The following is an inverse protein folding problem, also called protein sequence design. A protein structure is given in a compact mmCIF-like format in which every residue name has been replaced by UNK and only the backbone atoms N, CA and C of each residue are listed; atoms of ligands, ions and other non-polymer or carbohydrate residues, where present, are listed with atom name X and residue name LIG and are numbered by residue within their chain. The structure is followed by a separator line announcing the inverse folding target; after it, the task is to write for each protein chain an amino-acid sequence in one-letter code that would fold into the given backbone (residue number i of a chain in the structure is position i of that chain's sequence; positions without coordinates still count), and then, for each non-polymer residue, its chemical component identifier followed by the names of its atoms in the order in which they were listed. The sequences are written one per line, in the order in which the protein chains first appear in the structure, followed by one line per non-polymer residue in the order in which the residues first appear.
data_IF_021955216704
#
_entry.id   IF_021955216704
#
_cell.length_a   1.000
_cell.length_b   1.000
_cell.length_c   1.000
_cell.angle_alpha   90.00
_cell.angle_beta   90.00
_cell.angle_gamma   90.00
#
_symmetry.space_group_name_H-M   'P 1'
#
loop_
_entity.id
_entity.type
_entity.pdbx_description
1 polymer ?
#
# COMPACT_ATOMS: atom_id res chain seq x y z
N UNK A 1 6.32 25.55 11.86
CA UNK A 1 6.14 24.40 11.33
C UNK A 1 7.19 23.67 12.01
N UNK A 2 7.14 22.40 12.93
CA UNK A 2 8.36 21.59 12.95
C UNK A 2 8.07 20.53 12.26
N UNK A 3 10.21 21.02 11.41
CA UNK A 3 10.76 19.37 11.07
C UNK A 3 9.81 18.23 11.49
N UNK A 4 9.27 17.24 11.15
CA UNK A 4 9.07 16.03 11.55
C UNK A 4 10.64 15.30 12.14
N UNK A 5 11.30 15.20 12.14
CA UNK A 5 12.65 15.19 12.01
C UNK A 5 12.48 15.30 13.69
N UNK A 6 12.28 16.19 14.38
CA UNK A 6 12.01 16.34 15.77
C UNK A 6 11.37 15.00 16.93
N UNK A 7 9.89 14.58 15.96
CA UNK A 7 9.36 13.52 16.69
C UNK A 7 10.72 12.41 16.33
N UNK A 8 11.44 12.34 15.51
CA UNK A 8 11.96 11.61 14.74
C UNK A 8 13.40 11.14 16.18
N UNK A 9 13.76 12.48 15.99
CA UNK A 9 15.57 12.61 16.83
C UNK A 9 15.01 12.28 18.72
N UNK A 10 13.70 12.83 18.92
CA UNK A 10 13.59 12.18 20.35
C UNK A 10 13.20 10.38 20.66
N UNK A 11 12.59 9.84 19.32
CA UNK A 11 12.53 8.64 19.27
C UNK A 11 13.73 7.66 19.41
N UNK A 12 14.61 8.29 18.68
CA UNK A 12 16.32 7.18 18.57
C UNK A 12 17.10 7.48 19.94
N UNK A 13 16.98 9.13 20.37
CA UNK A 13 17.32 9.54 21.92
C UNK A 13 16.74 8.42 23.01
N UNK A 14 15.09 8.31 23.43
CA UNK A 14 14.33 7.70 23.99
C UNK A 14 14.53 9.44 25.40
N UNK A 15 14.06 10.19 24.77
CA UNK A 15 13.89 11.30 25.57
C UNK A 15 13.54 12.36 24.61
N UNK A 16 12.83 13.98 25.03
CA UNK A 16 12.37 14.76 24.39
C UNK A 16 13.75 15.90 23.72
N UNK A 17 13.52 16.18 22.73
CA UNK A 17 14.70 17.39 22.58
C UNK A 17 14.37 18.94 22.62
N UNK A 18 15.28 19.51 22.98
CA UNK A 18 14.96 21.36 22.53
C UNK A 18 15.05 21.63 20.78
N UNK A 19 13.37 22.46 20.89
CA UNK A 19 12.72 22.72 19.66
C UNK A 19 13.67 24.04 18.33
N UNK A 20 14.65 24.25 19.14
CA UNK A 20 15.19 25.61 18.62
C UNK A 20 15.91 24.70 17.39
N UNK A 21 16.23 23.94 17.34
CA UNK A 21 16.66 23.46 16.10
C UNK A 21 15.92 22.64 14.55
N UNK A 22 14.41 22.37 15.08
CA UNK A 22 13.58 22.12 14.34
C UNK A 22 12.33 22.99 13.39
N UNK A 23 12.88 24.10 14.14
CA UNK A 23 11.94 25.27 13.97
C UNK A 23 12.09 25.66 12.02
N UNK A 24 10.72 25.34 11.10
CA UNK A 24 10.82 25.85 9.98
C UNK A 24 10.19 27.26 9.87
N UNK A 25 10.90 28.26 9.44
CA UNK A 25 10.36 29.91 9.51
C UNK A 25 9.36 30.08 8.15
N UNK A 26 7.79 29.78 8.37
CA UNK A 26 7.20 29.98 7.04
C UNK A 26 6.91 31.50 5.98
N UNK A 27 7.99 32.37 7.03
CA UNK A 27 8.17 33.97 6.42
C UNK A 27 8.97 34.10 5.09
N UNK A 28 8.30 33.32 4.03
CA UNK A 28 9.48 33.62 2.75
C UNK A 28 8.66 33.24 1.77
N UNK A 29 7.73 32.96 1.24
CA UNK A 29 6.87 32.55 -0.24
C UNK A 29 5.86 33.75 -0.37
N UNK A 30 6.70 34.75 -1.19
CA UNK A 30 5.41 35.34 -2.22
C UNK A 30 5.04 34.43 -3.26
N UNK A 31 4.02 34.50 -3.43
CA UNK A 31 3.23 33.35 -4.29
C UNK A 31 3.77 34.40 -5.50
N UNK A 32 3.93 33.87 -6.88
CA UNK A 32 3.97 34.60 -8.32
C UNK A 32 2.92 33.30 -8.40
N UNK A 33 1.96 34.39 -9.59
CA UNK A 33 0.35 34.00 -10.31
C UNK A 33 0.90 32.98 -11.34
N UNK A 34 -0.19 31.70 -10.99
CA UNK A 34 -0.88 30.86 -12.30
C UNK A 34 -0.69 31.10 -13.82
N UNK A 35 -0.22 30.82 -14.35
CA UNK A 35 -0.28 30.54 -15.93
C UNK A 35 -2.09 29.96 -16.29
N UNK A 36 -2.19 30.64 -17.01
CA UNK A 36 -3.79 30.59 -17.15
C UNK A 36 -3.77 29.72 -18.69
N UNK A 37 -4.65 28.69 -18.71
CA UNK A 37 -5.01 27.83 -19.58
C UNK A 37 -6.60 28.13 -20.36
N UNK A 38 -6.22 28.80 -21.30
CA UNK A 38 -7.33 29.54 -22.37
C UNK A 38 -8.54 27.85 -22.03
N UNK A 39 -9.98 28.69 -22.14
CA UNK A 39 -10.96 27.68 -22.47
C UNK A 39 -11.79 28.39 -23.64
N UNK A 40 -11.98 27.09 -24.84
CA UNK A 40 -12.69 27.67 -26.10
C UNK A 40 -13.30 26.17 -26.68
N UNK A 41 -14.49 25.91 -27.07
CA UNK A 41 -15.15 25.02 -27.08
C UNK A 41 -15.57 24.18 -27.76
N UNK A 42 -16.83 22.90 -27.78
CA UNK A 42 -17.38 21.90 -28.13
C UNK A 42 -17.76 22.60 -29.31
N UNK A 43 -17.88 21.28 -30.32
CA UNK A 43 -18.84 21.12 -31.51
C UNK A 43 -19.03 19.65 -31.41
N UNK A 44 -20.08 19.15 -31.65
CA UNK A 44 -20.31 17.70 -31.96
C UNK A 44 -21.20 18.00 -33.11
N UNK A 45 -21.64 17.47 -34.26
CA UNK A 45 -22.87 16.22 -34.51
C UNK A 45 -22.43 15.07 -35.50
N UNK A 46 -22.25 13.99 -35.53
CA UNK A 46 -23.30 13.10 -36.15
C UNK A 46 -23.59 13.64 -37.44
N UNK A 47 -22.70 12.01 -38.28
CA UNK A 47 -23.28 10.92 -39.76
C UNK A 47 -22.95 9.97 -39.79
N UNK A 48 -24.12 9.06 -40.07
CA UNK A 48 -24.38 7.62 -40.49
C UNK A 48 -23.02 6.90 -41.38
N UNK A 49 -23.02 6.08 -40.75
CA UNK A 49 -23.20 5.04 -41.96
C UNK A 49 -22.25 3.51 -42.21
N UNK A 50 -23.54 2.50 -42.70
CA UNK A 50 -23.17 0.86 -42.63
C UNK A 50 -22.60 0.57 -43.06
N UNK A 51 -22.25 -0.98 -43.75
CA UNK A 51 -20.62 -1.65 -43.60
C UNK A 51 -20.59 -2.23 -45.10
N UNK A 52 -20.23 -2.78 -45.59
CA UNK A 52 -19.82 -3.72 -46.67
C UNK A 52 -19.39 -4.99 -45.73
N UNK A 53 -20.35 -6.67 -45.91
CA UNK A 53 -19.95 -7.82 -45.91
C UNK A 53 -20.08 -8.46 -47.34
N UNK A 54 -19.78 -9.92 -47.63
CA UNK A 54 -18.49 -10.40 -47.66
C UNK A 54 -18.23 -11.42 -48.98
N UNK A 55 -17.08 -11.35 -49.38
CA UNK A 55 -17.15 -12.53 -50.01
C UNK A 55 -15.41 -13.77 -49.85
N UNK A 56 -16.60 -14.90 -50.23
CA UNK A 56 -15.43 -16.33 -50.02
C UNK A 56 -14.78 -17.00 -50.00
N UNK A 57 -14.71 -18.08 -49.48
CA UNK A 57 -13.61 -18.86 -50.12
C UNK A 57 -12.86 -19.43 -50.91
N UNK A 58 -12.07 -20.20 -50.99
CA UNK A 58 -11.66 -21.42 -51.95
C UNK A 58 -11.31 -22.41 -51.30
N UNK A 59 -11.59 -23.61 -51.55
CA UNK A 59 -11.32 -24.92 -50.75
C UNK A 59 -9.93 -25.23 -51.02
N UNK A 60 -9.76 -26.85 -49.83
CA UNK A 60 -9.09 -27.96 -49.66
C UNK A 60 -7.89 -27.87 -51.25
N UNK A 61 -6.81 -28.55 -50.41
CA UNK A 61 -6.09 -29.53 -50.91
C UNK A 61 -4.77 -29.98 -50.18
N UNK A 62 -4.84 -31.07 -49.16
CA UNK A 62 -3.86 -31.80 -48.62
C UNK A 62 -2.08 -31.87 -48.66
N UNK A 63 -1.24 -31.45 -47.83
CA UNK A 63 -0.29 -32.64 -47.38
C UNK A 63 1.18 -32.35 -47.95
N UNK A 64 2.55 -31.64 -47.27
CA UNK A 64 2.78 -32.34 -46.05
C UNK A 64 3.93 -32.04 -45.23
N UNK A 65 4.18 -32.65 -44.36
CA UNK A 65 5.60 -31.78 -43.51
C UNK A 65 5.48 -31.56 -42.28
N UNK A 66 5.68 -32.00 -41.23
CA UNK A 66 5.94 -31.79 -39.72
C UNK A 66 5.49 -30.97 -39.00
N UNK A 67 5.01 -30.67 -38.11
CA UNK A 67 4.63 -29.70 -37.34
C UNK A 67 5.73 -29.92 -36.12
N UNK A 68 6.19 -28.93 -35.60
CA UNK A 68 7.44 -28.44 -34.51
C UNK A 68 6.49 -28.44 -33.05
N UNK A 69 7.42 -29.00 -32.43
CA UNK A 69 6.64 -29.29 -31.25
C UNK A 69 6.91 -28.09 -29.70
N UNK A 70 5.56 -27.01 -30.05
CA UNK A 70 5.21 -26.38 -29.19
C UNK A 70 4.05 -25.40 -29.55
N UNK A 71 2.66 -25.91 -29.01
CA UNK A 71 1.59 -25.38 -28.40
C UNK A 71 0.70 -26.50 -28.57
N UNK A 72 0.26 -26.70 -27.29
CA UNK A 72 -1.11 -27.43 -26.81
C UNK A 72 -0.90 -27.60 -25.18
N UNK A 73 -0.77 -26.91 -24.29
CA UNK A 73 -0.98 -27.35 -23.39
C UNK A 73 -2.67 -27.41 -22.45
N UNK A 74 -2.81 -28.72 -22.22
CA UNK A 74 -4.26 -28.71 -21.94
C UNK A 74 -4.48 -28.16 -20.87
N UNK A 75 -5.88 -28.44 -20.61
CA UNK A 75 -7.00 -27.56 -19.86
C UNK A 75 -6.55 -27.35 -18.21
N UNK A 76 -5.70 -28.41 -17.53
CA UNK A 76 -5.08 -28.88 -16.25
C UNK A 76 -3.51 -27.58 -16.22
N UNK A 77 -3.31 -27.50 -17.32
CA UNK A 77 -1.79 -26.65 -17.72
C UNK A 77 -1.95 -25.01 -17.21
N UNK A 78 -3.73 -24.85 -17.29
CA UNK A 78 -3.44 -23.59 -16.32
C UNK A 78 -3.07 -23.07 -15.24
N UNK A 79 -3.86 -24.72 -14.13
CA UNK A 79 -4.12 -25.15 -12.80
C UNK A 79 -2.24 -25.11 -12.40
N UNK A 80 -1.56 -26.17 -13.45
CA UNK A 80 0.43 -25.87 -13.45
C UNK A 80 1.01 -24.67 -12.92
N UNK A 81 -0.10 -23.52 -14.14
CA UNK A 81 0.85 -22.60 -14.16
C UNK A 81 0.59 -21.74 -12.68
N UNK A 82 -0.49 -21.52 -12.69
CA UNK A 82 -1.41 -21.22 -11.12
C UNK A 82 -0.55 -21.63 -10.09
N UNK A 83 -0.32 -22.71 -9.75
CA UNK A 83 0.57 -23.01 -8.62
C UNK A 83 1.86 -22.76 -8.81
N UNK A 84 2.36 -22.37 -10.00
CA UNK A 84 3.74 -21.99 -9.90
C UNK A 84 3.76 -20.72 -9.65
N UNK A 85 2.95 -20.14 -10.07
CA UNK A 85 2.95 -18.35 -9.53
C UNK A 85 2.84 -18.45 -8.04
N UNK A 86 2.07 -19.02 -7.57
CA UNK A 86 2.06 -19.05 -6.12
C UNK A 86 3.62 -19.59 -5.23
N UNK A 87 4.26 -20.73 -6.22
CA UNK A 87 5.52 -21.19 -5.80
C UNK A 87 6.68 -20.45 -5.69
N UNK A 88 6.47 -19.00 -6.97
CA UNK A 88 7.34 -18.49 -7.24
C UNK A 88 7.27 -16.91 -5.87
N UNK A 89 6.05 -17.03 -5.45
CA UNK A 89 5.58 -16.02 -4.68
C UNK A 89 5.96 -16.16 -3.26
N UNK A 90 6.10 -17.68 -3.37
CA UNK A 90 6.62 -18.43 -1.76
C UNK A 90 8.12 -18.23 -1.98
N UNK A 91 8.45 -18.66 -2.86
CA UNK A 91 10.29 -18.64 -2.97
C UNK A 91 10.77 -17.73 -2.86
N UNK A 92 10.10 -16.14 -3.45
CA UNK A 92 10.17 -14.86 -2.52
C UNK A 92 10.52 -14.67 -1.44
N UNK A 93 9.65 -15.11 -1.01
CA UNK A 93 9.08 -14.87 0.43
C UNK A 93 10.30 -15.96 1.90
N UNK A 94 10.84 -16.95 1.33
CA UNK A 94 11.01 -17.59 1.87
C UNK A 94 12.60 -17.25 2.69
N UNK A 95 12.79 -16.12 2.38
CA UNK A 95 14.51 -15.57 2.54
C UNK A 95 13.93 -14.19 3.89
N UNK A 96 12.96 -14.49 4.41
CA UNK A 96 12.35 -12.95 4.82
C UNK A 96 10.97 -13.39 5.91
N UNK A 97 11.01 -13.77 6.90
CA UNK A 97 10.60 -14.27 8.21
C UNK A 97 8.70 -14.03 7.99
N UNK A 98 8.43 -13.98 6.71
CA UNK A 98 7.00 -13.88 6.45
C UNK A 98 6.41 -15.01 6.15
N UNK A 99 6.98 -15.77 7.10
CA UNK A 99 6.50 -17.67 7.11
C UNK A 99 5.19 -17.93 6.94
N UNK A 100 4.38 -17.04 7.44
CA UNK A 100 2.57 -16.95 7.22
C UNK A 100 2.44 -16.87 5.68
N UNK A 101 2.41 -15.91 5.22
CA UNK A 101 2.41 -15.64 4.06
C UNK A 101 3.25 -16.60 2.59
N UNK A 102 4.76 -16.62 3.37
CA UNK A 102 4.84 -17.86 2.21
C UNK A 102 4.21 -19.23 2.39
N UNK A 103 3.54 -19.74 3.87
CA UNK A 103 2.79 -20.86 4.25
C UNK A 103 1.40 -20.83 3.42
N UNK A 104 0.84 -19.55 3.21
CA UNK A 104 -0.36 -19.19 2.92
C UNK A 104 -0.20 -19.38 1.06
N UNK A 105 0.86 -19.05 0.26
CA UNK A 105 1.37 -19.33 -1.24
C UNK A 105 1.59 -20.51 -1.19
N UNK A 106 2.19 -21.40 -0.47
CA UNK A 106 2.43 -22.47 -0.35
C UNK A 106 1.07 -23.35 -0.58
N UNK A 107 0.02 -23.33 0.62
CA UNK A 107 -1.23 -23.95 0.97
C UNK A 107 -1.85 -23.37 -0.94
N UNK A 108 -2.16 -22.70 -1.09
CA UNK A 108 -2.39 -22.21 -2.60
C UNK A 108 -1.74 -22.98 -3.59
N UNK A 109 -0.89 -23.13 -3.84
CA UNK A 109 -0.16 -23.96 -4.72
C UNK A 109 -0.56 -25.13 -4.74
N UNK A 110 -0.29 -25.89 -3.39
CA UNK A 110 -0.20 -26.82 -3.12
C UNK A 110 -2.17 -27.66 -3.16
N UNK A 111 -2.75 -26.52 -3.32
CA UNK A 111 -4.36 -26.91 -3.59
C UNK A 111 -4.88 -26.88 -4.73
N UNK A 112 -4.25 -25.81 -5.78
CA UNK A 112 -4.60 -25.48 -7.10
C UNK A 112 -3.71 -27.56 -7.84
N UNK A 113 -2.82 -27.77 -7.55
CA UNK A 113 -1.89 -29.01 -8.21
C UNK A 113 -2.96 -30.08 -8.09
N UNK A 114 -3.68 -30.31 -6.88
CA UNK A 114 -4.48 -31.38 -6.77
C UNK A 114 -5.86 -31.21 -7.42
N UNK A 115 -6.17 -29.89 -8.46
CA UNK A 115 -7.76 -29.84 -8.99
C UNK A 115 -7.30 -30.86 -10.32
N UNK A 116 -8.52 -31.18 -10.35
CA UNK A 116 -8.91 -32.30 -11.31
C UNK A 116 -9.53 -31.63 -12.35
N UNK A 117 -9.93 -30.32 -12.19
CA UNK A 117 -10.21 -29.80 -13.16
C UNK A 117 -10.15 -28.20 -13.52
N UNK A 118 -9.56 -27.73 -14.97
CA UNK A 118 -8.98 -26.27 -14.79
C UNK A 118 -9.77 -25.35 -14.22
N UNK A 119 -8.80 -23.99 -13.71
CA UNK A 119 -9.38 -23.12 -12.92
C UNK A 119 -8.86 -22.13 -13.63
N UNK A 120 -10.16 -21.76 -14.80
CA UNK A 120 -10.27 -20.94 -15.74
C UNK A 120 -11.34 -20.42 -15.99
N UNK A 121 -12.50 -20.03 -14.93
CA UNK A 121 -13.47 -19.67 -15.24
C UNK A 121 -14.17 -19.44 -14.11
N UNK A 122 -15.24 -18.38 -13.91
CA UNK A 122 -15.95 -17.73 -12.60
C UNK A 122 -16.53 -18.86 -11.98
N UNK A 123 -17.15 -19.93 -12.57
CA UNK A 123 -17.77 -21.49 -12.09
C UNK A 123 -16.82 -22.32 -11.45
N UNK A 124 -15.12 -22.38 -11.99
CA UNK A 124 -14.22 -23.27 -11.52
C UNK A 124 -14.03 -22.46 -10.24
N UNK A 125 -13.78 -21.07 -10.36
CA UNK A 125 -13.33 -20.49 -8.77
C UNK A 125 -14.24 -20.78 -7.86
N UNK A 126 -15.63 -20.38 -7.96
CA UNK A 126 -16.61 -20.53 -7.07
C UNK A 126 -16.44 -22.19 -6.50
N UNK A 127 -16.25 -22.82 -7.39
CA UNK A 127 -16.10 -24.20 -6.66
C UNK A 127 -15.26 -24.77 -6.31
N UNK A 128 -13.89 -23.72 -6.77
CA UNK A 128 -12.62 -23.87 -5.93
C UNK A 128 -12.81 -23.44 -4.41
N UNK A 129 -13.43 -22.89 -4.67
CA UNK A 129 -13.49 -21.90 -3.04
C UNK A 129 -14.58 -22.24 -1.93
N UNK A 130 -15.76 -23.01 -2.06
CA UNK A 130 -16.45 -24.53 -2.03
C UNK A 130 -15.56 -25.60 -1.77
N UNK A 131 -15.06 -25.72 -2.11
CA UNK A 131 -13.98 -27.15 -1.90
C UNK A 131 -12.63 -26.87 -1.12
N UNK A 132 -12.27 -25.98 -0.93
CA UNK A 132 -10.97 -25.43 -0.62
C UNK A 132 -11.09 -25.27 0.92
N UNK A 133 -12.28 -25.12 1.63
CA UNK A 133 -12.46 -25.46 3.02
C UNK A 133 -11.99 -24.14 4.00
N UNK A 134 -11.32 -24.52 5.07
CA UNK A 134 -10.20 -23.96 6.21
C UNK A 134 -9.12 -24.00 6.05
N UNK A 135 -8.56 -23.10 5.46
CA UNK A 135 -6.76 -23.13 5.14
C UNK A 135 -6.19 -21.78 4.13
N UNK A 136 -7.25 -21.76 3.52
CA UNK A 136 -7.44 -20.55 2.23
C UNK A 136 -7.80 -19.10 3.02
N UNK A 137 -7.58 -17.98 3.65
CA UNK A 137 -8.17 -16.95 3.74
C UNK A 137 -8.68 -15.93 2.68
N UNK A 138 -10.07 -15.45 2.78
CA UNK A 138 -10.56 -14.38 1.70
C UNK A 138 -9.72 -13.49 0.92
N UNK A 139 -8.46 -12.99 1.54
CA UNK A 139 -7.98 -12.51 0.68
C UNK A 139 -7.05 -12.89 -0.11
N UNK A 140 -6.76 -14.49 0.00
CA UNK A 140 -5.77 -15.64 -0.88
C UNK A 140 -7.08 -16.05 -1.98
N UNK A 141 -8.32 -16.41 -1.83
CA UNK A 141 -9.42 -16.87 -2.55
C UNK A 141 -9.48 -15.66 -3.52
N UNK A 142 -10.16 -14.66 -3.54
CA UNK A 142 -9.99 -12.94 -4.03
C UNK A 142 -8.52 -13.39 -5.49
N UNK A 143 -7.50 -13.13 -4.80
CA UNK A 143 -6.10 -13.22 -5.45
C UNK A 143 -6.05 -14.59 -6.46
N UNK A 144 -6.81 -15.39 -6.18
CA UNK A 144 -6.62 -16.96 -6.68
C UNK A 144 -8.04 -16.88 -8.13
N UNK A 145 -8.90 -15.98 -8.00
CA UNK A 145 -9.96 -15.51 -8.84
C UNK A 145 -9.13 -14.98 -9.78
N UNK A 146 -8.69 -13.49 -9.47
CA UNK A 146 -7.99 -12.77 -10.09
C UNK A 146 -6.98 -13.26 -11.09
N UNK A 147 -5.84 -13.73 -10.33
CA UNK A 147 -5.14 -14.65 -11.21
C UNK A 147 -5.53 -15.65 -12.13
N UNK A 148 -6.42 -16.67 -11.70
CA UNK A 148 -6.94 -17.64 -12.50
C UNK A 148 -7.72 -17.48 -13.75
N UNK A 149 -8.54 -16.04 -13.73
CA UNK A 149 -9.65 -15.31 -14.72
C UNK A 149 -8.82 -14.59 -15.78
N UNK A 150 -7.75 -13.96 -15.50
CA UNK A 150 -6.51 -13.41 -16.10
C UNK A 150 -5.23 -14.00 -17.16
N UNK A 151 -5.14 -15.69 -16.30
CA UNK A 151 -4.46 -16.66 -16.86
C UNK A 151 -4.50 -17.28 -18.44
N UNK A 152 -5.96 -17.00 -19.32
CA UNK A 152 -6.47 -17.29 -20.42
C UNK A 152 -5.96 -16.73 -21.59
N UNK A 153 -4.94 -15.85 -21.66
CA UNK A 153 -4.41 -15.36 -22.64
C UNK A 153 -2.95 -15.39 -22.39
N UNK A 154 -2.51 -15.90 -23.83
CA UNK A 154 -1.02 -16.00 -23.73
C UNK A 154 0.26 -15.42 -24.07
N UNK A 155 -0.31 -13.63 -23.82
CA UNK A 155 1.19 -12.85 -24.14
C UNK A 155 0.96 -11.98 -22.91
N UNK A 156 0.01 -12.30 -22.15
CA UNK A 156 -0.56 -10.94 -20.68
C UNK A 156 -0.22 -12.09 -19.46
N UNK A 157 0.69 -13.21 -19.83
CA UNK A 157 0.98 -13.94 -18.37
C UNK A 157 2.11 -13.19 -17.56
N UNK A 158 3.07 -13.18 -18.32
CA UNK A 158 4.36 -12.73 -17.77
C UNK A 158 3.96 -11.04 -17.11
N UNK A 159 3.65 -10.71 -18.08
CA UNK A 159 3.50 -9.02 -17.56
C UNK A 159 2.62 -8.99 -16.69
N UNK A 160 1.23 -9.61 -16.45
CA UNK A 160 0.29 -9.28 -15.12
C UNK A 160 1.20 -9.98 -13.84
N UNK A 161 1.75 -11.32 -14.37
CA UNK A 161 2.50 -11.71 -12.98
C UNK A 161 3.49 -10.91 -12.49
N UNK A 162 4.71 -10.23 -13.38
CA UNK A 162 5.36 -9.05 -12.74
C UNK A 162 5.07 -7.65 -12.15
N UNK A 163 3.77 -7.74 -12.99
CA UNK A 163 2.33 -6.65 -12.40
C UNK A 163 2.09 -6.71 -11.46
N UNK A 164 1.52 -8.09 -10.89
CA UNK A 164 1.27 -7.43 -9.78
C UNK A 164 2.34 -8.26 -8.61
N UNK A 165 3.31 -8.48 -8.69
CA UNK A 165 4.27 -8.93 -7.69
C UNK A 165 4.77 -7.53 -7.42
N UNK A 166 5.42 -6.46 -8.92
CA UNK A 166 5.71 -5.34 -8.70
C UNK A 166 4.31 -4.47 -7.57
N UNK A 167 3.41 -4.30 -7.68
CA UNK A 167 1.70 -3.62 -6.88
C UNK A 167 2.10 -4.42 -5.46
N UNK A 168 2.49 -5.66 -5.15
CA UNK A 168 2.63 -5.96 -4.33
C UNK A 168 3.83 -5.19 -3.49
N UNK A 169 4.90 -5.43 -3.83
CA UNK A 169 6.23 -5.37 -3.60
C UNK A 169 6.17 -3.79 -3.02
N UNK A 170 5.96 -2.85 -4.12
CA UNK A 170 5.52 -1.15 -4.16
C UNK A 170 4.56 -1.29 -2.75
N UNK A 171 3.34 -1.53 -2.40
CA UNK A 171 2.50 -1.43 -1.75
C UNK A 171 3.41 -1.76 -0.15
N UNK A 172 3.90 -3.18 -0.42
CA UNK A 172 4.54 -3.15 0.87
C UNK A 172 5.37 -2.32 1.60
N UNK A 173 6.17 -1.88 0.38
CA UNK A 173 7.15 -0.38 0.77
C UNK A 173 6.71 0.72 1.12
N UNK A 174 5.44 0.88 0.61
CA UNK A 174 4.89 2.44 1.21
C UNK A 174 3.88 1.81 1.98
N UNK A 175 4.22 0.98 3.03
CA UNK A 175 4.03 0.93 4.22
C UNK A 175 4.38 1.26 5.48
N UNK A 176 6.08 1.42 4.84
CA UNK A 176 7.12 1.93 5.89
C UNK A 176 6.84 3.73 5.57
N UNK A 177 6.67 4.17 7.05
CA UNK A 177 6.67 5.61 7.62
C UNK A 177 7.41 6.04 6.58
N UNK A 178 7.41 7.38 6.35
CA UNK A 178 8.11 8.39 5.59
C UNK A 178 8.56 7.84 4.07
N UNK A 179 7.83 6.40 3.75
CA UNK A 179 8.21 5.70 2.01
C UNK A 179 6.86 6.04 1.06
N UNK A 180 6.95 7.17 0.17
CA UNK A 180 6.38 7.15 -0.78
C UNK A 180 5.78 6.28 -2.05
N UNK A 181 5.10 6.76 -2.92
CA UNK A 181 5.04 5.83 -4.23
C UNK A 181 6.42 5.76 -5.05
N UNK A 182 6.56 6.72 -4.98
CA UNK A 182 8.02 7.32 -6.05
C UNK A 182 9.15 6.60 -4.99
N UNK A 183 9.64 6.15 -3.91
CA UNK A 183 10.73 6.06 -3.14
C UNK A 183 10.42 4.88 -3.30
N UNK A 184 9.03 3.67 -3.33
CA UNK A 184 8.93 2.72 -3.41
C UNK A 184 9.37 1.77 -4.67
N UNK A 185 8.95 2.73 -6.27
CA UNK A 185 9.36 2.58 -7.16
C UNK A 185 10.49 2.60 -7.55
N UNK A 186 11.67 3.24 -7.09
CA UNK A 186 13.00 3.62 -7.09
C UNK A 186 13.42 2.30 -6.19
N UNK A 187 13.05 2.28 -5.61
CA UNK A 187 13.85 0.85 -4.67
C UNK A 187 13.32 -0.43 -5.12
N UNK A 188 11.93 -0.63 -5.34
CA UNK A 188 12.01 -1.48 -6.55
C UNK A 188 12.65 -1.71 -8.17
N UNK A 189 13.04 -1.13 -8.67
CA UNK A 189 13.78 -0.75 -9.57
C UNK A 189 15.47 -1.34 -9.33
N UNK A 190 16.00 -0.42 -7.84
CA UNK A 190 16.89 -1.33 -7.21
C UNK A 190 17.32 -2.78 -7.06
N UNK A 191 16.08 -3.68 -7.15
CA UNK A 191 15.69 -5.05 -6.92
C UNK A 191 15.20 -5.42 -5.53
N UNK A 192 15.25 -4.04 -4.88
CA UNK A 192 14.16 -4.17 -3.24
C UNK A 192 12.77 -4.50 -3.66
N UNK A 193 12.36 -5.89 -3.20
CA UNK A 193 10.86 -6.39 -3.28
C UNK A 193 10.18 -6.62 -2.13
N UNK A 194 10.41 -6.09 -1.23
CA UNK A 194 9.99 -5.82 -0.12
C UNK A 194 10.49 -5.47 1.59
N UNK A 195 9.96 -4.70 2.52
CA UNK A 195 10.75 -4.57 3.43
C UNK A 195 11.62 -5.28 4.37
N UNK A 196 11.61 -6.58 4.01
CA UNK A 196 12.86 -7.52 4.78
C UNK A 196 14.08 -7.43 3.83
N UNK A 197 14.27 -6.88 2.60
CA UNK A 197 14.91 -6.69 1.36
C UNK A 197 15.50 -5.56 1.84
N UNK A 198 14.95 -3.97 2.02
CA UNK A 198 15.32 -2.98 2.24
C UNK A 198 16.16 -2.75 3.92
N UNK A 199 15.76 -4.05 4.87
CA UNK A 199 16.01 -3.88 6.06
C UNK A 199 17.74 -4.82 5.72
N UNK A 200 18.01 -4.75 4.65
CA UNK A 200 19.46 -5.98 4.64
C UNK A 200 20.35 -5.32 3.50
N UNK A 201 19.96 -4.23 3.01
CA UNK A 201 20.56 -3.56 2.10
C UNK A 201 21.10 -2.43 2.22
N UNK A 202 22.55 -2.68 2.23
CA UNK A 202 23.35 -1.47 2.40
C UNK A 202 23.65 -0.50 1.51
N UNK A 203 23.27 -0.75 0.12
CA UNK A 203 23.41 0.70 -0.81
C UNK A 203 22.08 1.63 -1.09
N UNK A 204 21.30 1.34 -0.18
CA UNK A 204 20.24 2.59 0.13
C UNK A 204 20.34 3.41 1.26
N UNK A 205 20.51 4.58 0.69
CA UNK A 205 20.43 5.72 1.99
C UNK A 205 18.90 5.73 2.50
N UNK A 206 18.78 5.72 3.53
CA UNK A 206 17.51 6.11 3.79
C UNK A 206 17.33 7.50 5.01
N UNK A 207 16.48 8.37 4.34
CA UNK A 207 16.31 9.44 5.10
C UNK A 207 15.88 9.19 6.81
N UNK A 208 15.58 10.26 7.46
CA UNK A 208 15.54 9.83 8.99
C UNK A 208 14.17 8.91 9.04
N UNK A 209 12.97 10.33 9.07
CA UNK A 209 11.76 9.42 8.99
C UNK A 209 11.72 7.95 8.56
N UNK A 210 12.70 7.16 7.81
CA UNK A 210 12.07 6.45 6.79
C UNK A 210 13.18 4.90 7.82
N UNK A 211 14.09 5.25 8.38
CA UNK A 211 15.06 4.81 9.27
C UNK A 211 13.99 4.47 10.64
N UNK A 212 13.29 5.69 11.31
CA UNK A 212 12.09 5.26 12.24
C UNK A 212 11.27 4.68 11.69
N UNK A 213 11.00 4.67 10.66
CA UNK A 213 9.43 4.11 9.86
C UNK A 213 10.05 2.80 9.67
N UNK A 214 11.19 2.04 9.92
CA UNK A 214 11.95 1.19 9.00
C UNK A 214 12.15 0.16 10.80
N UNK A 215 12.36 0.96 11.86
CA UNK A 215 12.97 0.48 12.72
C UNK A 215 11.45 -0.32 14.09
N UNK A 216 10.90 0.87 13.50
CA UNK A 216 8.84 0.40 14.02
C UNK A 216 7.84 0.38 12.92
N UNK A 217 8.59 -0.96 12.05
CA UNK A 217 7.43 -1.11 10.69
C UNK A 217 6.09 -2.01 11.52
N UNK A 218 6.77 -2.50 12.38
CA UNK A 218 5.71 -3.90 12.54
C UNK A 218 4.77 -2.99 13.78
N UNK A 219 5.41 -2.00 14.59
CA UNK A 219 4.32 -1.19 15.53
C UNK A 219 3.57 -0.30 14.78
N UNK A 220 4.03 0.61 14.03
CA UNK A 220 3.10 1.00 13.02
C UNK A 220 2.29 0.59 12.04
N UNK A 221 2.65 -0.30 11.30
CA UNK A 221 1.15 -1.23 11.00
C UNK A 221 0.32 -1.89 11.62
N UNK A 222 0.40 -2.08 13.35
CA UNK A 222 -0.70 -3.05 14.36
C UNK A 222 -1.80 -1.63 13.97
N UNK A 223 -2.39 -1.92 14.79
CA UNK A 223 -3.83 -1.42 15.12
C UNK A 223 -3.93 -1.28 16.69
N UNK A 224 -3.87 -0.04 17.05
CA UNK A 224 -4.04 0.53 18.37
C UNK A 224 -5.41 0.43 19.00
N UNK A 225 -4.95 -0.08 19.84
CA UNK A 225 -6.47 -0.13 21.02
C UNK A 225 -7.42 1.17 21.57
N UNK A 226 -8.63 1.10 21.75
CA UNK A 226 -8.91 2.89 22.50
C UNK A 226 -8.17 2.86 24.01
N UNK A 227 -7.76 1.94 24.58
CA UNK A 227 -7.44 2.04 26.00
C UNK A 227 -6.11 2.47 25.81
N UNK A 228 -5.13 1.85 24.59
CA UNK A 228 -3.74 3.12 24.81
C UNK A 228 -3.91 4.39 23.98
N UNK A 229 -5.09 4.19 22.89
CA UNK A 229 -5.49 5.86 22.60
C UNK A 229 -5.95 6.97 23.85
N UNK A 230 -6.60 6.57 24.98
CA UNK A 230 -6.68 7.09 26.12
C UNK A 230 -5.89 7.44 27.17
N UNK A 231 -4.75 6.13 27.19
CA UNK A 231 -3.16 6.45 27.73
C UNK A 231 -2.48 8.19 27.12
N UNK A 232 -2.06 7.49 25.76
CA UNK A 232 -1.79 8.44 24.77
C UNK A 232 -2.34 9.90 24.86
N UNK A 233 -3.69 9.45 24.94
CA UNK A 233 -4.32 11.17 25.50
C UNK A 233 -4.32 11.71 26.82
N UNK A 234 -3.64 11.14 27.85
CA UNK A 234 -3.33 11.37 28.97
C UNK A 234 -1.94 12.25 29.35
N UNK A 235 -1.02 11.69 28.19
CA UNK A 235 0.38 11.81 27.80
C UNK A 235 0.50 13.04 27.33
N UNK A 236 -0.46 13.29 26.35
CA UNK A 236 -0.54 14.58 25.55
C UNK A 236 -1.08 15.67 26.18
N UNK A 237 -2.22 15.66 27.12
CA UNK A 237 -3.00 16.40 28.14
C UNK A 237 -1.86 17.56 28.82
N UNK A 238 -0.92 16.46 29.90
CA UNK A 238 0.07 16.86 30.42
C UNK A 238 1.01 17.33 30.06
N UNK A 239 1.53 17.21 28.45
CA UNK A 239 1.93 17.94 27.36
C UNK A 239 2.02 19.13 27.20
N UNK A 240 0.46 19.61 27.02
CA UNK A 240 -0.23 20.90 26.98
C UNK A 240 -0.54 21.45 27.77
N UNK A 241 -0.29 21.29 29.15
CA UNK A 241 -0.33 22.12 30.58
C UNK A 241 0.79 22.40 30.74
N UNK A 242 1.65 21.49 30.56
CA UNK A 242 3.36 22.19 31.17
C UNK A 242 3.81 23.10 29.77
N UNK A 243 3.31 22.75 28.34
CA UNK A 243 3.90 23.84 27.53
C UNK A 243 3.16 25.31 27.36
N UNK A 244 1.50 25.15 27.95
CA UNK A 244 0.49 26.56 28.24
C UNK A 244 0.96 26.99 29.21
N UNK A 245 1.16 26.16 30.56
CA UNK A 245 0.98 27.06 32.06
C UNK A 245 1.21 27.88 32.56
N UNK A 246 2.69 28.89 31.46
CA UNK A 246 3.82 29.73 32.18
C UNK A 246 2.71 31.05 31.33
N UNK A 247 2.06 30.87 30.24
CA UNK A 247 1.63 31.57 28.96
C UNK A 247 0.27 32.04 28.92
N UNK A 248 -0.44 31.08 29.68
CA UNK A 248 -1.65 30.56 28.81
C UNK A 248 -2.43 29.95 29.98
N UNK A 249 -1.88 29.81 31.08
CA UNK A 249 -2.84 29.61 32.34
C UNK A 249 -2.92 27.78 32.54
N UNK A 250 -2.54 27.12 31.23
CA UNK A 250 -2.61 25.68 31.56
C UNK A 250 -3.27 24.98 30.89
N UNK A 251 -3.80 24.06 30.84
CA UNK A 251 -4.81 22.96 29.94
C UNK A 251 -6.50 23.39 30.18
N UNK A 252 -6.64 24.13 31.35
CA UNK A 252 -7.66 24.68 31.09
C UNK A 252 -8.14 25.78 30.72
N UNK A 253 -7.51 26.14 29.70
CA UNK A 253 -7.57 27.47 29.09
C UNK A 253 -7.96 26.53 27.52
N UNK A 254 -7.66 25.48 27.10
CA UNK A 254 -7.08 24.97 26.24
C UNK A 254 -8.98 23.53 25.89
N UNK A 255 -9.09 23.57 24.29
CA UNK A 255 -10.19 22.51 24.32
C UNK A 255 -8.72 21.38 23.52
N UNK A 256 -8.78 20.11 24.32
CA UNK A 256 -7.57 19.15 23.83
C UNK A 256 -8.60 17.86 23.43
N UNK A 257 -9.21 17.89 22.22
CA UNK A 257 -9.90 16.63 21.80
C UNK A 257 -9.13 15.62 20.80
N UNK A 258 -9.19 14.20 21.13
CA UNK A 258 -8.87 13.34 20.49
C UNK A 258 -9.82 13.04 19.44
N UNK A 259 -9.56 13.14 18.09
CA UNK A 259 -10.09 13.32 17.15
C UNK A 259 -10.35 12.15 16.06
N UNK A 260 -9.79 11.67 14.49
CA UNK A 260 -9.59 11.13 13.78
C UNK A 260 -11.19 9.59 14.38
N UNK A 261 -10.45 8.40 13.68
CA UNK A 261 -11.21 7.07 14.13
C UNK A 261 -11.90 7.14 15.44
N UNK A 262 -11.03 7.23 16.57
CA UNK A 262 -11.05 7.24 17.50
C UNK A 262 -12.71 7.77 17.82
N UNK A 263 -12.60 9.70 17.52
CA UNK A 263 -13.89 9.93 17.58
C UNK A 263 -15.03 9.99 16.97
N UNK A 264 -15.14 8.81 16.10
CA UNK A 264 -16.06 7.86 15.47
C UNK A 264 -16.81 6.86 15.59
N UNK A 265 -15.98 6.67 17.26
CA UNK A 265 -16.27 4.76 17.65
C UNK A 265 -15.34 4.28 17.48
N UNK A 266 -14.43 3.92 16.77
CA UNK A 266 -14.01 2.59 16.31
C UNK A 266 -12.97 1.93 17.53
N UNK A 267 -12.86 0.47 17.65
CA UNK A 267 -12.34 0.13 18.38
C UNK A 267 -10.92 -0.37 18.83
N UNK A 268 -10.49 0.37 17.07
CA UNK A 268 -8.84 -0.06 17.09
C UNK A 268 -8.93 1.03 15.61
N UNK A 269 -7.44 1.38 16.38
CA UNK A 269 -7.09 3.22 15.41
C UNK A 269 -6.16 2.37 14.87
N UNK A 270 -5.89 3.41 13.45
CA UNK A 270 -5.03 3.50 12.92
C UNK A 270 -3.66 4.44 13.59
N UNK A 271 -3.95 5.31 14.03
CA UNK A 271 -3.00 6.56 14.29
C UNK A 271 -4.08 7.43 15.25
N UNK A 272 -3.39 8.18 16.06
CA UNK A 272 -3.72 9.44 17.26
C UNK A 272 -4.08 11.06 16.87
N UNK A 273 -5.41 11.33 16.34
CA UNK A 273 -5.04 12.51 16.04
C UNK A 273 -5.15 13.59 17.62
N UNK A 274 -5.15 14.85 17.74
CA UNK A 274 -5.50 16.01 18.49
C UNK A 274 -6.06 16.91 17.63
N UNK A 275 -7.00 17.83 17.99
CA UNK A 275 -7.52 19.33 17.77
C UNK A 275 -7.03 20.04 19.29
N UNK A 276 -6.48 20.75 19.43
CA UNK A 276 -5.73 21.58 20.00
C UNK A 276 -6.35 23.17 19.89
N UNK A 277 -7.23 23.43 20.73
CA UNK A 277 -7.39 25.23 20.27
C UNK A 277 -7.72 25.84 21.83
N UNK A 278 -6.99 27.38 21.38
CA UNK A 278 -7.53 28.11 23.31
C UNK A 278 -9.11 28.49 22.82
N UNK A 279 -9.63 28.50 24.46
CA UNK A 279 -10.91 28.21 24.53
C UNK A 279 -11.37 29.93 24.09
N UNK A 280 -10.87 31.09 23.63
CA UNK A 280 -10.96 32.43 23.92
C UNK A 280 -10.31 33.25 23.08
N UNK A 281 -9.28 32.95 23.05
CA UNK A 281 -8.27 33.64 22.15
C UNK A 281 -8.16 32.56 20.90
N UNK A 282 -7.90 33.61 19.67
CA UNK A 282 -7.08 33.35 18.69
C UNK A 282 -5.42 33.36 18.45
N UNK A 283 -4.81 32.01 18.96
CA UNK A 283 -3.42 31.91 18.71
C UNK A 283 -2.71 32.41 17.57
N UNK A 284 -1.62 33.09 17.30
CA UNK A 284 -0.87 33.20 16.45
C UNK A 284 -0.52 32.18 15.73
N UNK A 285 0.29 31.62 14.84
CA UNK A 285 0.52 30.64 13.68
C UNK A 285 2.35 30.53 14.57
N UNK A 286 2.99 31.30 15.16
CA UNK A 286 3.92 31.03 15.90
C UNK A 286 3.72 30.78 17.15
N UNK A 287 3.05 31.27 17.98
CA UNK A 287 2.16 30.64 19.41
C UNK A 287 1.71 29.31 19.57
N UNK A 288 0.94 28.82 18.22
CA UNK A 288 0.45 27.78 18.25
C UNK A 288 1.61 26.74 17.40
N UNK A 289 2.65 26.98 16.48
CA UNK A 289 3.64 26.46 16.61
C UNK A 289 5.08 26.04 18.26
N UNK A 290 4.82 27.03 18.95
CA UNK A 290 5.45 27.11 20.03
C UNK A 290 4.64 25.71 21.10
N UNK A 291 3.49 25.80 20.86
CA UNK A 291 2.75 24.86 22.14
C UNK A 291 2.66 23.34 21.32
N UNK A 292 2.66 23.21 20.31
CA UNK A 292 2.98 21.88 19.92
C UNK A 292 4.70 21.55 19.40
N UNK A 293 5.64 22.77 19.35
CA UNK A 293 6.97 22.39 20.16
C UNK A 293 7.25 22.27 21.38
#
# INVERSE_FOLDING_TARGET
VLKADWLCDCLDEQRKLPFDRYRINLAGSERSPARGADVAPAESPTALREPPVPKELPTAAKDDGSPNPAEAGGPLDCNKRLSQIFRDLEANLRHNKGEFRARSYRRAADKIDKLSYPLDSDAAVERFELQCGSGIGIKMKEKIGELALTSTGSVKKAEVIGSAERAIGIRELTNVWGVGITTAEKWYAMGIRNVEALRHTENVELNHNQKIGLKYFEEFNSKIPRQEVDEISAVVLAGVDRATLAKYGGVDNFNVVVCGSYRRGKAMCGDVDFLITHKTKQLTYSENAAILS
#
